data_IF_829266823157
#
_entry.id   IF_829266823157
#
_cell.length_a   1.000
_cell.length_b   1.000
_cell.length_c   1.000
_cell.angle_alpha   90.00
_cell.angle_beta   90.00
_cell.angle_gamma   90.00
#
_symmetry.space_group_name_H-M   'P 1'
#
loop_
_entity.id
_entity.type
_entity.pdbx_description
1 polymer ?
#
# COMPACT_ATOMS: atom_id res chain seq x y z
N UNK A 1 -13.21 -52.44 26.21
CA UNK A 1 -12.10 -51.36 27.43
C UNK A 1 -11.86 -50.19 27.20
N UNK A 2 -12.67 -49.10 27.11
CA UNK A 2 -13.23 -48.80 28.68
C UNK A 2 -11.75 -48.31 29.29
N UNK A 3 -11.08 -47.26 29.83
CA UNK A 3 -10.99 -46.38 30.62
C UNK A 3 -9.50 -45.35 30.20
N UNK A 4 -9.63 -43.88 30.12
CA UNK A 4 -10.29 -43.13 32.09
C UNK A 4 -10.04 -41.50 31.63
N UNK A 5 -10.71 -40.69 31.33
CA UNK A 5 -11.07 -39.90 32.62
C UNK A 5 -9.67 -39.17 33.13
N UNK A 6 -9.93 -37.61 32.93
CA UNK A 6 -10.51 -36.38 33.28
C UNK A 6 -9.74 -35.40 33.80
N UNK A 7 -10.11 -34.16 33.35
CA UNK A 7 -8.96 -33.08 33.75
C UNK A 7 -9.64 -31.75 33.43
N UNK A 8 -11.06 -31.23 33.69
CA UNK A 8 -11.55 -30.67 34.45
C UNK A 8 -11.55 -28.96 34.11
N UNK A 9 -12.25 -28.82 33.29
CA UNK A 9 -13.05 -27.10 33.17
C UNK A 9 -13.62 -26.44 35.02
N UNK A 10 -12.17 -25.45 35.05
CA UNK A 10 -12.87 -24.74 36.65
C UNK A 10 -13.72 -23.35 35.82
N UNK A 11 -14.76 -22.97 35.78
CA UNK A 11 -14.99 -21.49 36.36
C UNK A 11 -15.26 -21.35 37.41
N UNK A 12 -14.63 -19.83 37.69
CA UNK A 12 -14.66 -19.00 38.73
C UNK A 12 -15.10 -17.85 38.51
N UNK A 13 -17.05 -17.50 39.04
CA UNK A 13 -17.64 -17.34 39.85
C UNK A 13 -17.17 -15.66 40.08
N UNK A 14 -18.19 -15.12 39.15
CA UNK A 14 -18.29 -13.64 39.57
C UNK A 14 -18.97 -13.28 41.23
N UNK A 15 -18.41 -12.69 41.87
CA UNK A 15 -19.03 -11.53 43.27
C UNK A 15 -18.84 -10.39 42.55
N UNK A 16 -20.38 -9.36 42.97
CA UNK A 16 -19.74 -8.19 42.97
C UNK A 16 -19.56 -7.17 44.36
N UNK A 17 -18.77 -6.02 44.03
CA UNK A 17 -18.32 -4.74 44.70
C UNK A 17 -19.42 -3.54 44.43
N UNK A 18 -20.13 -3.28 44.84
CA UNK A 18 -20.58 -2.43 45.04
C UNK A 18 -19.96 -1.13 45.84
N UNK A 19 -19.53 -0.36 45.57
CA UNK A 19 -19.01 0.85 46.42
C UNK A 19 -19.08 2.21 45.20
N UNK A 20 -20.29 2.81 45.85
CA UNK A 20 -20.54 4.27 44.88
C UNK A 20 -19.93 5.15 45.65
N UNK A 21 -19.23 6.11 44.66
CA UNK A 21 -19.06 7.01 44.61
C UNK A 21 -19.57 8.35 43.33
N UNK A 22 -20.59 9.31 44.02
CA UNK A 22 -21.23 10.13 42.89
C UNK A 22 -20.35 11.22 43.01
N UNK A 23 -20.19 11.53 41.15
CA UNK A 23 -19.15 12.17 40.18
C UNK A 23 -20.08 12.75 39.34
N UNK A 24 -20.67 13.77 39.88
CA UNK A 24 -21.39 15.00 38.65
C UNK A 24 -20.50 14.81 37.36
N UNK A 25 -20.55 14.24 36.34
CA UNK A 25 -20.27 14.99 34.94
C UNK A 25 -20.86 14.70 33.67
N UNK A 26 -22.02 15.43 33.46
CA UNK A 26 -21.99 15.80 32.14
C UNK A 26 -22.20 14.96 30.84
N UNK A 27 -23.19 14.74 30.66
CA UNK A 27 -23.44 13.89 29.06
C UNK A 27 -22.34 14.37 27.98
N UNK A 28 -21.88 12.98 27.54
CA UNK A 28 -21.56 13.11 26.19
C UNK A 28 -22.43 12.39 25.26
N UNK A 29 -23.61 12.72 24.93
CA UNK A 29 -24.68 12.13 23.88
C UNK A 29 -23.74 11.50 23.28
N UNK A 30 -23.85 10.19 22.38
CA UNK A 30 -23.23 9.07 21.65
C UNK A 30 -24.10 9.49 20.66
N UNK A 31 -23.85 10.39 19.72
CA UNK A 31 -24.91 10.95 18.69
C UNK A 31 -24.06 9.63 17.41
N UNK A 32 -24.37 8.53 17.19
CA UNK A 32 -24.21 7.85 16.07
C UNK A 32 -23.68 8.15 15.11
N UNK A 33 -22.07 7.99 15.19
CA UNK A 33 -21.20 8.39 14.48
C UNK A 33 -21.09 8.26 13.03
N UNK A 34 -22.02 9.11 11.80
CA UNK A 34 -21.70 8.97 10.36
C UNK A 34 -20.87 9.18 10.30
N UNK A 35 -20.60 7.97 9.55
CA UNK A 35 -18.82 7.45 8.78
C UNK A 35 -18.70 8.41 8.17
N UNK A 36 -17.50 9.45 8.53
CA UNK A 36 -17.58 10.36 7.80
C UNK A 36 -17.02 10.31 6.48
N UNK A 37 -17.10 10.87 5.43
CA UNK A 37 -17.03 10.20 3.69
C UNK A 37 -15.38 10.87 3.73
N UNK A 38 -14.82 9.82 3.52
CA UNK A 38 -13.16 10.11 3.15
C UNK A 38 -13.16 10.67 2.20
N UNK A 39 -12.13 11.35 1.84
CA UNK A 39 -11.63 11.70 0.84
C UNK A 39 -9.91 11.80 0.55
N UNK A 40 -9.69 11.71 -0.94
CA UNK A 40 -8.57 11.57 -1.07
C UNK A 40 -8.13 12.76 -2.42
N UNK A 41 -6.47 13.33 -1.93
CA UNK A 41 -6.11 14.10 -2.66
C UNK A 41 -4.40 13.49 -3.17
N UNK A 42 -4.88 14.03 -4.22
CA UNK A 42 -3.44 13.39 -5.41
C UNK A 42 -2.59 14.86 -5.32
N UNK A 43 -1.38 14.29 -4.96
CA UNK A 43 -0.28 15.40 -5.12
C UNK A 43 1.18 14.73 -6.87
N UNK A 44 1.15 15.87 -7.32
CA UNK A 44 1.86 15.61 -8.89
C UNK A 44 3.01 15.44 -8.94
N UNK A 45 3.66 16.68 -8.32
CA UNK A 45 5.27 16.35 -7.92
C UNK A 45 5.71 16.90 -6.23
N UNK A 46 6.81 15.51 -6.00
CA UNK A 46 7.42 15.20 -4.62
C UNK A 46 8.69 15.57 -4.43
N UNK A 47 9.17 16.64 -3.68
CA UNK A 47 10.64 16.92 -3.50
C UNK A 47 11.13 15.74 -3.47
N UNK A 48 12.55 16.02 -3.78
CA UNK A 48 13.69 14.72 -3.43
C UNK A 48 13.45 15.46 -2.06
N UNK A 49 14.29 13.82 -1.56
CA UNK A 49 13.80 13.69 0.29
C UNK A 49 12.31 13.91 1.02
N UNK A 50 11.52 14.18 0.17
CA UNK A 50 10.51 14.06 0.87
C UNK A 50 9.84 12.56 1.36
N UNK A 51 9.75 12.16 2.40
CA UNK A 51 9.18 10.93 3.12
C UNK A 51 7.95 10.59 3.18
N UNK A 52 6.91 9.64 3.35
CA UNK A 52 5.62 9.63 3.68
C UNK A 52 5.63 10.14 5.07
N UNK A 53 6.33 9.80 6.06
CA UNK A 53 6.62 10.51 7.40
C UNK A 53 6.27 11.65 7.26
N UNK A 54 7.18 13.01 6.48
CA UNK A 54 7.31 14.51 6.86
C UNK A 54 5.60 14.91 5.41
N UNK A 55 5.09 13.96 4.75
CA UNK A 55 3.99 14.64 4.21
C UNK A 55 2.95 14.40 5.03
N UNK A 56 3.25 13.10 6.05
CA UNK A 56 2.34 13.34 7.22
C UNK A 56 2.02 14.25 8.41
N UNK A 57 3.40 14.82 8.42
CA UNK A 57 3.68 15.85 9.68
C UNK A 57 3.39 16.69 8.63
N UNK A 58 3.13 17.44 7.80
CA UNK A 58 2.95 18.79 7.19
C UNK A 58 1.50 19.04 7.03
N UNK A 59 0.87 17.76 6.43
CA UNK A 59 -0.37 17.33 6.25
C UNK A 59 -1.17 17.17 7.40
N UNK A 60 -0.50 16.51 8.20
CA UNK A 60 -1.68 16.38 9.53
C UNK A 60 -1.79 17.31 10.72
N UNK A 61 -1.10 19.05 10.36
CA UNK A 61 -1.62 19.94 10.89
C UNK A 61 -2.76 20.53 10.47
N UNK A 62 -3.44 19.90 9.47
CA UNK A 62 -4.74 20.84 8.69
C UNK A 62 -5.68 19.64 9.09
N UNK A 63 -5.49 17.89 9.27
CA UNK A 63 -5.88 16.87 9.42
C UNK A 63 -5.80 15.65 9.42
N UNK A 64 -6.55 15.02 9.94
CA UNK A 64 -6.57 13.39 10.52
C UNK A 64 -5.86 12.70 9.17
N UNK A 65 -4.98 12.08 8.73
CA UNK A 65 -4.35 11.13 7.31
C UNK A 65 -4.61 9.78 7.75
N UNK A 66 -5.02 8.94 6.71
CA UNK A 66 -5.35 7.50 7.35
C UNK A 66 -4.08 6.90 6.30
N UNK A 67 -4.35 6.74 4.68
CA UNK A 67 -3.45 6.03 4.29
C UNK A 67 -3.04 7.13 3.50
N UNK A 68 -1.46 6.80 3.07
CA UNK A 68 -0.54 7.48 2.62
C UNK A 68 0.00 6.67 1.27
N UNK A 69 0.09 6.48 -0.25
CA UNK A 69 0.98 6.22 -1.23
C UNK A 69 1.40 6.92 -1.95
N UNK A 70 2.89 6.81 -2.13
CA UNK A 70 4.08 7.56 -2.95
C UNK A 70 4.66 6.63 -4.09
N UNK A 71 4.06 6.45 -5.41
CA UNK A 71 4.69 6.00 -6.27
C UNK A 71 6.71 6.48 -6.37
N UNK A 72 7.16 5.27 -6.57
CA UNK A 72 8.45 5.07 -6.85
C UNK A 72 8.88 5.73 -8.14
N UNK A 73 9.89 5.99 -8.92
CA UNK A 73 10.23 6.21 -10.42
C UNK A 73 10.53 4.86 -10.89
N UNK A 74 10.05 4.59 -11.95
CA UNK A 74 10.20 3.30 -12.37
C UNK A 74 12.03 3.14 -12.96
N UNK A 75 12.72 4.50 -12.65
CA UNK A 75 13.88 4.45 -13.32
C UNK A 75 14.97 3.66 -12.40
N UNK A 76 14.42 4.33 -11.19
CA UNK A 76 15.20 3.83 -9.80
C UNK A 76 14.72 2.35 -9.29
N UNK A 77 14.05 1.39 -9.41
CA UNK A 77 13.69 0.35 -9.94
C UNK A 77 14.26 -0.30 -10.62
N UNK A 78 14.86 -0.43 -11.66
CA UNK A 78 15.50 -1.01 -12.92
C UNK A 78 16.77 -1.30 -12.72
N UNK A 79 17.45 -0.14 -11.82
CA UNK A 79 18.77 0.46 -11.97
C UNK A 79 19.40 -0.07 -10.33
N UNK A 80 18.52 -0.15 -9.38
CA UNK A 80 18.23 -0.50 -8.16
C UNK A 80 19.55 -2.06 -8.13
N UNK A 81 19.49 -2.51 -9.32
CA UNK A 81 20.47 -3.87 -9.04
C UNK A 81 22.03 -3.65 -8.46
N UNK A 82 22.54 -2.31 -8.95
CA UNK A 82 23.87 -1.70 -8.28
C UNK A 82 23.90 -1.10 -7.34
N UNK A 83 24.31 -2.36 -6.05
CA UNK A 83 25.08 -1.69 -5.12
C UNK A 83 25.36 -0.51 -4.15
N UNK A 84 24.70 0.33 -4.39
CA UNK A 84 24.23 1.52 -3.64
C UNK A 84 22.56 2.11 -3.16
N UNK A 85 22.55 2.24 -1.89
CA UNK A 85 21.13 2.45 -1.27
C UNK A 85 20.75 3.94 -2.13
N UNK A 86 20.84 4.23 -3.56
CA UNK A 86 19.92 5.29 -3.73
C UNK A 86 18.74 5.64 -3.17
N UNK A 87 18.99 7.59 -3.15
CA UNK A 87 17.90 7.69 -2.25
C UNK A 87 16.15 7.73 -2.87
N UNK A 88 15.15 6.71 -2.96
CA UNK A 88 14.04 6.52 -3.39
C UNK A 88 13.51 7.86 -3.85
N UNK A 89 13.01 8.38 -4.96
CA UNK A 89 12.25 9.52 -5.59
C UNK A 89 10.63 8.97 -6.52
N UNK A 90 10.12 10.18 -5.39
CA UNK A 90 9.03 9.55 -5.53
C UNK A 90 8.45 10.77 -7.16
N UNK A 91 7.88 10.28 -7.28
CA UNK A 91 7.05 11.10 -8.73
C UNK A 91 5.89 11.83 -7.98
N UNK A 92 4.88 11.04 -7.70
CA UNK A 92 3.34 11.08 -7.92
C UNK A 92 2.88 10.22 -6.08
N UNK A 93 2.09 10.70 -5.54
CA UNK A 93 1.66 10.79 -4.33
C UNK A 93 -0.07 11.05 -4.38
N UNK A 94 -0.65 9.73 -3.78
CA UNK A 94 -2.28 10.11 -3.51
C UNK A 94 -2.06 9.67 -1.48
N UNK A 95 -2.88 10.77 -1.19
CA UNK A 95 -3.17 10.64 0.93
C UNK A 95 -4.80 10.97 0.44
N UNK A 96 -4.80 9.95 1.68
CA UNK A 96 -6.03 9.81 2.09
C UNK A 96 -6.49 10.25 3.52
N UNK A 97 -7.89 11.37 3.55
CA UNK A 97 -8.08 11.90 4.56
C UNK A 97 -9.42 11.96 5.00
N UNK A 98 -9.72 11.65 6.45
CA UNK A 98 -11.07 10.51 7.33
C UNK A 98 -11.78 11.54 7.13
N UNK A 99 -11.88 13.05 6.33
CA UNK A 99 -12.40 13.88 6.02
C UNK A 99 -12.62 14.09 4.90
N UNK A 100 -12.96 14.41 4.00
CA UNK A 100 -13.69 14.80 2.19
C UNK A 100 -13.37 16.53 2.25
N UNK A 101 -14.31 17.14 3.24
CA UNK A 101 -14.25 17.84 3.56
C UNK A 101 -12.81 19.12 3.71
N UNK A 102 -11.79 18.48 4.50
CA UNK A 102 -10.77 19.12 4.66
C UNK A 102 -9.72 18.84 3.54
N UNK A 103 -10.04 17.18 2.65
CA UNK A 103 -9.12 17.30 1.48
C UNK A 103 -9.65 18.39 0.40
N UNK A 104 -10.67 18.68 0.57
CA UNK A 104 -11.00 19.72 -0.84
C UNK A 104 -10.57 21.16 -0.43
N UNK A 105 -10.99 21.62 0.92
CA UNK A 105 -10.28 22.35 1.65
C UNK A 105 -8.64 22.88 1.01
N UNK A 106 -8.37 21.60 2.03
CA UNK A 106 -6.53 21.70 1.79
C UNK A 106 -6.03 21.73 0.14
N UNK A 107 -6.58 21.07 -0.94
CA UNK A 107 -6.37 21.30 -2.17
C UNK A 107 -6.53 22.35 -2.36
N UNK A 108 -7.47 23.25 -2.35
CA UNK A 108 -8.05 24.74 -2.53
C UNK A 108 -6.99 25.46 -1.49
N UNK A 109 -6.76 25.34 -0.64
CA UNK A 109 -5.94 26.73 0.05
C UNK A 109 -4.12 26.53 0.30
N UNK A 110 -4.25 25.50 -0.33
CA UNK A 110 -2.39 24.79 -0.03
C UNK A 110 -1.75 24.84 -1.73
N UNK A 111 -2.65 24.56 -2.72
CA UNK A 111 -2.03 24.47 -3.89
C UNK A 111 -1.89 25.83 -4.15
N UNK A 112 -0.72 25.52 -4.93
CA UNK A 112 0.47 26.74 -5.50
C UNK A 112 1.12 27.60 -4.26
N UNK A 113 0.67 26.97 -2.69
CA UNK A 113 1.70 27.69 -1.70
C UNK A 113 2.89 26.58 -1.87
N UNK A 114 3.99 27.64 -1.22
CA UNK A 114 5.39 27.09 -0.84
C UNK A 114 5.19 25.87 0.51
N UNK A 115 5.86 24.77 0.43
CA UNK A 115 5.47 24.10 1.52
C UNK A 115 5.96 24.40 2.81
N UNK A 116 7.24 25.12 2.95
CA UNK A 116 7.90 26.04 4.20
C UNK A 116 7.78 26.88 4.01
N UNK A 117 7.80 27.55 4.98
CA UNK A 117 8.34 29.65 4.62
C UNK A 117 9.91 29.41 5.48
N UNK A 118 10.37 28.00 6.41
CA UNK A 118 11.74 28.68 6.71
C UNK A 118 12.87 28.31 5.98
N UNK A 119 13.21 29.67 6.13
CA UNK A 119 14.58 30.27 5.07
C UNK A 119 15.44 29.31 5.22
N UNK A 120 15.83 28.01 5.50
CA UNK A 120 17.11 27.39 5.64
C UNK A 120 16.19 25.83 5.61
N UNK A 121 14.74 25.65 5.39
CA UNK A 121 15.08 24.49 4.82
C UNK A 121 15.04 23.75 2.96
N UNK A 122 14.91 22.70 2.75
CA UNK A 122 14.89 21.99 1.65
C UNK A 122 14.50 22.47 0.30
N UNK A 123 13.08 22.50 1.46
CA UNK A 123 11.87 22.47 0.74
C UNK A 123 11.33 24.22 0.59
N UNK A 124 11.99 25.07 0.94
CA UNK A 124 11.34 26.46 0.89
C UNK A 124 10.80 26.80 -0.67
N UNK A 125 11.47 26.22 -1.18
CA UNK A 125 11.10 26.58 -2.81
C UNK A 125 10.44 26.26 -3.63
N UNK A 126 9.76 25.28 -2.89
CA UNK A 126 8.79 24.50 -3.62
C UNK A 126 7.75 24.40 -3.53
N UNK A 127 6.87 24.70 -4.53
CA UNK A 127 5.63 24.72 -4.66
C UNK A 127 4.39 23.49 -4.44
N UNK A 128 3.49 23.29 -3.66
CA UNK A 128 2.63 22.43 -3.59
C UNK A 128 1.59 22.58 -5.04
N UNK A 129 1.37 20.94 -5.16
CA UNK A 129 0.81 20.66 -6.90
C UNK A 129 -0.22 20.07 -5.81
N UNK A 130 -1.39 19.83 -5.48
CA UNK A 130 -2.28 19.15 -5.13
C UNK A 130 -3.50 19.60 -5.37
N UNK A 131 -4.05 18.28 -6.12
CA UNK A 131 -5.41 17.75 -6.36
C UNK A 131 -6.38 17.07 -5.75
N UNK A 132 -8.01 17.73 -5.65
CA UNK A 132 -9.01 16.94 -5.00
C UNK A 132 -9.21 16.29 -5.79
N UNK A 133 -9.21 14.63 -5.57
CA UNK A 133 -10.42 13.91 -6.79
C UNK A 133 -11.55 13.45 -6.30
N UNK A 134 -12.59 13.61 -6.84
CA UNK A 134 -14.20 13.45 -6.46
C UNK A 134 -14.39 12.54 -6.52
N UNK A 135 -15.60 11.62 -6.02
CA UNK A 135 -15.75 9.82 -6.30
C UNK A 135 -14.74 9.26 -6.33
N UNK A 136 -13.53 9.74 -6.22
CA UNK A 136 -12.02 8.50 -5.83
C UNK A 136 -12.14 8.10 -4.76
N UNK A 137 -12.02 6.63 -4.27
CA UNK A 137 -11.88 5.90 -3.37
C UNK A 137 -10.50 5.09 -3.34
N UNK A 138 -9.92 4.78 -2.06
CA UNK A 138 -8.59 4.40 -2.13
C UNK A 138 -8.76 3.00 -2.79
N UNK A 139 -9.79 2.00 -2.60
CA UNK A 139 -9.46 0.85 -3.72
C UNK A 139 -9.81 0.81 -4.97
N UNK A 140 -9.85 1.76 -5.35
CA UNK A 140 -9.83 2.39 -6.90
C UNK A 140 -8.55 2.12 -7.12
N UNK A 141 -7.52 3.12 -6.24
CA UNK A 141 -5.99 2.89 -6.83
C UNK A 141 -5.20 1.62 -6.48
N UNK A 142 -5.86 1.05 -5.50
CA UNK A 142 -5.41 -0.43 -5.35
C UNK A 142 -5.47 -1.22 -6.23
N UNK A 143 -6.90 -1.35 -6.62
CA UNK A 143 -7.48 -2.44 -7.48
C UNK A 143 -6.52 -1.96 -9.01
N UNK A 144 -6.61 -0.43 -9.51
CA UNK A 144 -5.70 -0.48 -10.83
C UNK A 144 -4.39 -0.83 -10.58
N UNK A 145 -3.77 -0.97 -9.61
CA UNK A 145 -1.95 -1.57 -9.01
C UNK A 145 -2.16 -2.64 -9.20
N UNK A 146 -2.72 -3.08 -8.47
CA UNK A 146 -2.78 -4.45 -8.45
C UNK A 146 -2.92 -5.37 -9.95
N UNK A 147 -4.12 -4.91 -10.45
CA UNK A 147 -4.68 -5.22 -11.96
C UNK A 147 -3.49 -5.28 -12.95
N UNK A 148 -2.37 -4.13 -12.78
CA UNK A 148 -1.44 -3.77 -13.64
C UNK A 148 -0.24 -4.85 -13.40
N UNK A 149 0.02 -5.04 -12.57
CA UNK A 149 0.99 -6.53 -11.55
C UNK A 149 -0.05 -7.64 -12.23
N UNK A 150 -1.03 -8.02 -12.17
CA UNK A 150 -1.56 -9.35 -12.43
C UNK A 150 -1.46 -9.37 -14.00
N UNK A 151 -1.13 -8.28 -15.15
CA UNK A 151 -1.56 -8.26 -16.21
C UNK A 151 -0.29 -8.52 -16.37
N UNK A 152 0.75 -7.67 -15.88
CA UNK A 152 2.30 -8.08 -16.44
C UNK A 152 3.08 -9.59 -15.92
N UNK A 153 2.27 -9.94 -14.96
CA UNK A 153 3.03 -11.35 -13.98
C UNK A 153 2.28 -12.32 -15.06
N UNK A 154 1.04 -12.00 -15.94
CA UNK A 154 0.55 -13.11 -16.62
C UNK A 154 1.07 -13.27 -17.75
N UNK A 155 1.42 -12.25 -18.25
CA UNK A 155 2.11 -11.71 -19.25
C UNK A 155 3.52 -12.58 -19.57
N UNK A 156 4.33 -12.08 -18.85
CA UNK A 156 5.69 -12.92 -18.34
C UNK A 156 5.83 -14.65 -17.99
N UNK A 157 4.37 -15.00 -17.42
CA UNK A 157 4.23 -16.44 -17.23
C UNK A 157 4.03 -17.19 -18.60
N UNK A 158 3.35 -16.30 -19.35
CA UNK A 158 3.11 -16.58 -20.37
C UNK A 158 4.53 -17.22 -21.94
N UNK A 159 4.86 -15.73 -21.58
CA UNK A 159 6.35 -15.88 -22.31
C UNK A 159 7.35 -17.25 -21.99
N UNK A 160 7.63 -17.26 -20.61
CA UNK A 160 8.35 -18.22 -20.04
C UNK A 160 7.58 -19.73 -19.98
N UNK A 161 6.15 -19.87 -20.32
CA UNK A 161 5.77 -20.57 -20.42
C UNK A 161 5.74 -21.66 -22.13
N UNK A 162 5.54 -20.87 -22.47
CA UNK A 162 6.14 -20.98 -24.20
C UNK A 162 7.53 -21.27 -24.30
N UNK A 163 8.50 -20.87 -23.71
CA UNK A 163 9.98 -20.98 -23.43
C UNK A 163 10.15 -22.57 -23.29
N UNK A 164 9.65 -22.63 -22.03
CA UNK A 164 9.61 -23.92 -21.34
C UNK A 164 8.96 -25.24 -22.29
N UNK A 165 7.67 -24.65 -22.69
CA UNK A 165 7.03 -25.90 -23.98
C UNK A 165 8.32 -25.99 -25.17
N UNK A 166 9.15 -24.78 -25.74
CA UNK A 166 9.81 -25.40 -26.68
C UNK A 166 11.15 -26.11 -26.19
N UNK A 167 11.72 -25.76 -25.17
CA UNK A 167 12.91 -26.42 -24.54
C UNK A 167 12.36 -27.94 -24.42
N UNK A 168 11.75 -27.87 -23.86
CA UNK A 168 11.29 -29.68 -23.61
C UNK A 168 10.68 -30.33 -25.01
N UNK A 169 10.30 -29.59 -25.86
CA UNK A 169 10.06 -30.40 -27.36
C UNK A 169 11.09 -31.08 -27.76
N UNK A 170 11.79 -29.60 -28.04
CA UNK A 170 13.53 -29.84 -28.46
C UNK A 170 14.69 -30.92 -27.60
N UNK A 171 14.38 -30.97 -26.11
CA UNK A 171 15.10 -32.48 -25.14
C UNK A 171 14.11 -33.54 -25.78
N UNK A 172 12.78 -33.54 -26.36
CA UNK A 172 12.48 -34.72 -26.20
C UNK A 172 12.77 -35.43 -27.56
N UNK A 173 12.91 -34.66 -28.22
CA UNK A 173 12.80 -34.62 -30.01
C UNK A 173 14.71 -35.46 -29.73
N UNK A 174 15.44 -34.72 -28.95
CA UNK A 174 16.52 -34.99 -28.77
C UNK A 174 16.95 -36.85 -28.15
N UNK A 175 16.04 -36.82 -27.05
CA UNK A 175 16.49 -38.33 -26.80
C UNK A 175 15.39 -39.17 -27.37
N UNK A 176 14.55 -39.03 -28.20
CA UNK A 176 13.74 -40.05 -29.21
C UNK A 176 14.75 -40.44 -30.28
N UNK A 177 15.61 -39.48 -30.73
CA UNK A 177 16.43 -39.62 -31.49
C UNK A 177 17.42 -40.49 -31.51
N UNK A 178 18.11 -40.04 -29.94
CA UNK A 178 19.45 -41.09 -29.29
C UNK A 178 18.65 -42.44 -29.01
N UNK A 179 17.66 -43.01 -28.81
CA UNK A 179 16.90 -43.82 -28.55
C UNK A 179 16.89 -44.60 -30.07
N UNK A 180 16.45 -43.85 -31.13
CA UNK A 180 16.38 -44.55 -32.08
C UNK A 180 17.99 -44.92 -32.77
N UNK A 181 18.61 -44.07 -32.38
CA UNK A 181 19.93 -44.11 -32.97
C UNK A 181 20.97 -45.62 -32.33
N UNK A 182 21.23 -45.86 -31.40
CA UNK A 182 21.29 -46.77 -29.70
C UNK A 182 20.12 -48.26 -30.47
N UNK A 183 19.49 -48.33 -31.11
CA UNK A 183 18.19 -49.28 -31.42
C UNK A 183 19.11 -49.79 -32.80
N UNK A 184 19.61 -48.79 -33.52
CA UNK A 184 19.54 -48.70 -34.88
C UNK A 184 21.36 -49.93 -34.54
N UNK A 185 22.13 -49.07 -34.45
CA UNK A 185 23.30 -49.61 -33.92
C UNK A 185 23.23 -51.21 -33.25
N UNK A 186 22.55 -51.79 -32.78
CA UNK A 186 22.56 -52.70 -32.40
C UNK A 186 21.85 -53.87 -33.08
N UNK A 187 21.57 -53.48 -34.25
CA UNK A 187 20.71 -54.47 -35.31
C UNK A 187 22.15 -54.85 -36.30
#
# INVERSE_FOLDING_TARGET
>A
KRNNQSGRFVRLSTAPGDEGTCGSSAETTQKGEKKRKRGIVYISNIPKYMTVAILKEFLGEFGKIGRVYLQNNKSDDDEAGKKRRKMRRYTEGWVEFESKKVAKLLALRLNGKPITTRKGSKFCDILWNLKYLSRFKWVHLSERLTYEKAVYRQRLQTEISLARKEANFYGENLDRSEKLRKRKAKK
#
